data_IF_633683806695
#
_entry.id   IF_633683806695
#
_cell.length_a   1.000
_cell.length_b   1.000
_cell.length_c   1.000
_cell.angle_alpha   90.00
_cell.angle_beta   90.00
_cell.angle_gamma   90.00
#
_symmetry.space_group_name_H-M   'P 1'
#
loop_
_entity.id
_entity.type
_entity.pdbx_description
1 polymer ?
#
# COMPACT_ATOMS: atom_id res chain seq x y z
N UNK A 1 24.23 -27.67 -2.08
CA UNK A 1 25.02 -27.15 -0.63
C UNK A 1 26.44 -26.64 -1.24
N UNK A 2 26.39 -25.33 -1.76
CA UNK A 2 27.52 -24.65 -2.29
C UNK A 2 28.30 -24.12 -0.79
N UNK A 3 29.63 -24.39 -0.67
CA UNK A 3 30.39 -23.90 0.28
C UNK A 3 30.70 -22.49 0.16
N UNK A 4 29.95 -21.59 1.32
CA UNK A 4 30.16 -20.75 0.93
C UNK A 4 31.58 -20.06 1.87
N UNK A 5 32.27 -20.63 2.37
CA UNK A 5 33.35 -20.98 3.02
C UNK A 5 34.93 -20.40 2.37
N UNK A 6 35.04 -20.88 1.50
CA UNK A 6 36.63 -21.22 -0.05
C UNK A 6 37.11 -20.11 -0.23
N UNK A 7 35.84 -18.87 -0.95
CA UNK A 7 36.61 -17.84 -1.72
C UNK A 7 37.41 -17.00 -0.83
N UNK A 8 37.18 -16.60 0.10
CA UNK A 8 37.53 -15.49 1.12
C UNK A 8 38.90 -16.08 1.56
N UNK A 9 39.82 -17.51 2.05
CA UNK A 9 40.68 -18.00 2.29
C UNK A 9 41.67 -18.40 1.28
N UNK A 10 41.12 -18.29 0.27
CA UNK A 10 41.56 -18.05 -1.48
C UNK A 10 42.27 -17.16 -1.40
N UNK A 11 41.72 -15.61 -1.35
CA UNK A 11 41.98 -14.63 -1.45
C UNK A 11 43.12 -14.14 -0.82
N UNK A 12 42.40 -14.82 0.41
CA UNK A 12 43.73 -14.50 1.60
C UNK A 12 45.07 -15.07 1.37
N UNK A 13 45.40 -16.19 0.84
CA UNK A 13 46.49 -16.76 0.43
C UNK A 13 47.25 -15.91 -0.52
N UNK A 14 46.02 -15.49 -1.76
CA UNK A 14 46.36 -14.70 -3.04
C UNK A 14 47.43 -13.53 -2.07
N UNK A 15 46.85 -12.95 -1.27
CA UNK A 15 47.32 -11.32 -0.45
C UNK A 15 48.55 -11.82 0.26
N UNK A 16 48.65 -12.73 0.55
CA UNK A 16 50.22 -13.26 1.43
C UNK A 16 51.14 -13.65 0.35
N UNK A 17 50.96 -14.02 -0.63
CA UNK A 17 51.47 -13.89 -1.83
C UNK A 17 52.14 -12.90 -2.20
N UNK A 18 51.50 -11.74 -2.53
CA UNK A 18 51.14 -10.95 -2.80
C UNK A 18 52.13 -9.68 -1.64
N UNK A 19 52.25 -9.74 -0.81
CA UNK A 19 52.61 -9.16 0.30
C UNK A 19 54.41 -10.00 0.47
N UNK A 20 54.42 -11.29 -0.02
CA UNK A 20 56.19 -11.35 -0.04
C UNK A 20 56.52 -10.67 -1.10
N UNK A 21 56.27 -10.44 -2.06
CA UNK A 21 56.86 -10.52 -3.19
C UNK A 21 57.46 -9.02 -3.08
N UNK A 22 59.01 -8.99 -3.47
CA UNK A 22 59.34 -7.66 -3.53
C UNK A 22 59.36 -6.86 -4.28
N UNK A 23 58.78 -7.21 -6.02
CA UNK A 23 58.34 -6.43 -6.99
C UNK A 23 57.22 -5.52 -6.99
N UNK A 24 56.15 -5.97 -5.91
CA UNK A 24 55.06 -5.18 -5.74
C UNK A 24 55.27 -3.57 -4.78
N UNK A 25 54.97 -2.14 -5.62
CA UNK A 25 54.93 -1.90 -4.41
C UNK A 25 54.13 -1.44 -3.44
N UNK A 26 54.85 -0.71 -2.30
CA UNK A 26 54.06 -0.51 -0.72
C UNK A 26 52.86 -0.03 -1.09
N UNK A 27 52.51 1.09 -1.51
CA UNK A 27 51.21 1.62 -1.94
C UNK A 27 50.45 0.11 -2.58
N UNK A 28 50.56 -0.42 -3.51
CA UNK A 28 49.39 -1.94 -4.02
C UNK A 28 49.02 -2.37 -3.03
N UNK A 29 50.29 -2.84 -2.09
CA UNK A 29 50.21 -3.94 -0.98
C UNK A 29 49.03 -2.96 0.03
N UNK A 30 49.54 -1.81 0.23
CA UNK A 30 48.34 -1.34 1.54
C UNK A 30 46.74 -1.38 1.19
N UNK A 31 46.55 -0.61 -0.29
CA UNK A 31 45.41 -1.00 -1.03
C UNK A 31 44.69 -1.99 -0.55
N UNK A 32 45.28 -3.39 -0.99
CA UNK A 32 44.74 -4.43 -1.43
C UNK A 32 44.62 -5.34 0.12
N UNK A 33 45.24 -4.62 1.00
CA UNK A 33 44.87 -5.39 2.66
C UNK A 33 44.02 -4.43 2.97
N UNK A 34 43.80 -3.33 2.60
CA UNK A 34 42.52 -2.42 2.82
C UNK A 34 41.24 -2.73 2.51
N UNK A 35 41.39 -3.24 1.32
CA UNK A 35 40.72 -3.98 0.54
C UNK A 35 39.80 -5.43 1.33
N UNK A 36 41.24 -6.30 1.45
CA UNK A 36 40.42 -7.27 2.22
C UNK A 36 40.36 -7.39 3.98
N UNK A 37 40.22 -6.42 4.36
CA UNK A 37 39.53 -6.11 6.03
C UNK A 37 38.29 -5.36 5.77
N UNK A 38 37.90 -4.16 4.46
CA UNK A 38 36.56 -4.16 4.09
C UNK A 38 35.96 -5.33 3.87
N UNK A 39 36.08 -6.66 2.67
CA UNK A 39 35.76 -7.61 2.84
C UNK A 39 35.39 -8.62 3.95
N UNK A 40 36.22 -8.57 4.72
CA UNK A 40 36.12 -9.13 5.95
C UNK A 40 34.77 -8.76 6.67
N UNK A 41 34.79 -7.45 6.86
CA UNK A 41 33.95 -6.77 7.78
C UNK A 41 32.72 -6.59 6.97
N UNK A 42 32.41 -6.91 5.78
CA UNK A 42 31.38 -7.03 4.73
C UNK A 42 30.82 -8.17 4.82
N UNK A 43 31.42 -9.41 4.90
CA UNK A 43 30.88 -11.00 5.45
C UNK A 43 30.81 -11.03 6.76
N UNK A 44 31.30 -10.24 7.50
CA UNK A 44 30.51 -10.65 8.87
C UNK A 44 29.64 -9.95 9.09
N UNK A 45 28.82 -8.95 8.39
CA UNK A 45 27.98 -7.95 8.31
C UNK A 45 26.92 -9.04 8.01
N UNK A 46 27.19 -9.53 6.44
CA UNK A 46 26.07 -10.62 6.29
C UNK A 46 25.61 -11.70 7.06
N UNK A 47 26.74 -12.20 7.56
CA UNK A 47 26.33 -13.86 8.44
C UNK A 47 25.81 -12.79 9.28
N UNK A 48 26.22 -11.81 9.96
CA UNK A 48 24.70 -11.35 11.26
C UNK A 48 23.66 -11.11 11.00
N UNK A 49 23.39 -10.25 9.50
CA UNK A 49 22.05 -10.06 8.70
C UNK A 49 21.53 -11.49 8.26
N UNK A 50 21.97 -12.70 8.01
CA UNK A 50 22.07 -13.93 7.61
C UNK A 50 21.34 -14.75 9.36
N UNK A 51 22.00 -14.46 9.92
CA UNK A 51 20.90 -14.98 11.49
C UNK A 51 20.03 -14.12 11.56
N UNK A 52 20.13 -12.90 11.64
CA UNK A 52 18.64 -12.17 12.30
C UNK A 52 17.47 -12.78 11.30
N UNK A 53 17.95 -12.44 9.83
CA UNK A 53 16.90 -12.80 8.73
C UNK A 53 16.26 -14.63 9.18
N UNK A 54 16.93 -15.09 9.51
CA UNK A 54 16.77 -16.77 10.20
C UNK A 54 15.33 -16.35 10.93
N UNK A 55 16.24 -15.54 12.51
CA UNK A 55 15.55 -15.61 13.60
C UNK A 55 13.91 -14.96 13.15
N UNK A 56 14.13 -13.74 12.31
CA UNK A 56 12.91 -13.21 12.20
C UNK A 56 12.05 -14.19 11.46
N UNK A 57 13.02 -15.04 10.50
CA UNK A 57 11.77 -15.70 10.00
C UNK A 57 11.26 -16.78 10.74
N UNK A 58 12.28 -17.75 11.77
CA UNK A 58 11.18 -18.41 13.12
C UNK A 58 10.29 -17.47 14.04
N UNK A 59 10.70 -16.39 13.96
CA UNK A 59 9.45 -15.70 15.18
C UNK A 59 8.45 -15.26 13.93
N UNK A 60 8.29 -15.11 13.15
CA UNK A 60 7.08 -15.30 12.05
C UNK A 60 6.45 -16.69 11.99
N UNK A 61 6.98 -17.94 11.78
CA UNK A 61 6.23 -19.22 11.94
C UNK A 61 5.77 -19.48 13.26
N UNK A 62 6.35 -19.10 13.96
CA UNK A 62 5.86 -19.00 15.22
C UNK A 62 4.56 -18.25 15.96
N UNK A 63 4.57 -16.68 15.45
CA UNK A 63 3.38 -16.38 15.76
C UNK A 63 2.47 -16.55 14.64
N UNK A 64 2.50 -16.92 13.44
CA UNK A 64 1.78 -17.68 12.11
C UNK A 64 1.12 -18.79 12.93
N UNK A 65 1.90 -20.01 13.98
CA UNK A 65 1.69 -21.32 14.47
C UNK A 65 0.12 -21.02 15.38
N UNK A 66 1.55 -19.81 16.18
CA UNK A 66 -0.11 -19.14 17.82
C UNK A 66 -1.33 -18.51 17.25
N UNK A 67 -1.00 -18.27 15.83
CA UNK A 67 -2.70 -17.82 15.47
C UNK A 67 -3.59 -18.58 14.84
N UNK A 68 -2.62 -19.22 13.78
CA UNK A 68 -3.58 -20.43 13.70
C UNK A 68 -4.39 -21.87 14.77
N UNK A 69 -3.61 -21.78 15.95
CA UNK A 69 -3.63 -22.51 17.44
C UNK A 69 -5.14 -22.03 17.63
N UNK A 70 -4.77 -20.00 17.94
CA UNK A 70 -6.13 -19.71 18.72
C UNK A 70 -7.36 -19.46 17.52
N UNK A 71 -6.83 -19.69 15.82
CA UNK A 71 -8.42 -19.71 15.01
C UNK A 71 -8.93 -21.07 15.63
N UNK A 72 -8.18 -22.53 15.71
CA UNK A 72 -8.68 -23.68 16.03
C UNK A 72 -9.20 -23.91 17.64
N UNK A 73 -8.96 -23.09 18.61
CA UNK A 73 -9.93 -23.41 19.37
C UNK A 73 -11.16 -22.35 19.20
N UNK A 74 -11.54 -21.68 18.53
CA UNK A 74 -12.76 -21.17 18.33
C UNK A 74 -13.59 -21.69 17.38
N UNK A 75 -13.18 -22.70 16.69
CA UNK A 75 -13.89 -23.34 15.62
C UNK A 75 -14.79 -24.31 16.00
N UNK A 76 -14.85 -24.83 17.11
CA UNK A 76 -15.70 -25.80 17.68
C UNK A 76 -17.56 -25.02 17.76
N UNK A 77 -17.66 -23.58 16.77
CA UNK A 77 -18.93 -23.57 17.06
C UNK A 77 -18.73 -22.46 15.69
N UNK A 78 -18.84 -23.71 14.65
CA UNK A 78 -19.64 -23.19 13.00
C UNK A 78 -18.63 -23.21 11.86
N UNK A 79 -19.24 -24.15 10.99
CA UNK A 79 -19.17 -24.48 9.71
C UNK A 79 -18.22 -24.20 8.97
N UNK A 80 -17.32 -24.59 7.66
CA UNK A 80 -16.39 -24.72 7.20
C UNK A 80 -16.81 -23.51 5.99
N UNK A 81 -16.10 -23.19 5.72
CA UNK A 81 -15.73 -21.64 4.58
C UNK A 81 -14.13 -21.25 4.36
N UNK A 82 -13.40 -21.68 3.49
CA UNK A 82 -12.21 -21.67 3.07
C UNK A 82 -11.92 -19.77 2.73
N UNK A 83 -12.33 -19.25 2.99
CA UNK A 83 -12.37 -17.70 2.74
C UNK A 83 -11.48 -17.04 3.74
N UNK A 84 -11.28 -17.50 4.94
CA UNK A 84 -11.02 -16.49 6.25
C UNK A 84 -9.95 -15.17 5.98
N UNK A 85 -8.79 -15.84 5.77
CA UNK A 85 -7.35 -15.19 5.62
C UNK A 85 -7.12 -14.12 4.38
N UNK A 86 -7.61 -14.22 3.55
CA UNK A 86 -7.66 -13.21 1.96
C UNK A 86 -8.07 -12.40 2.37
N UNK A 87 -9.62 -12.83 3.15
CA UNK A 87 -10.76 -11.75 3.21
C UNK A 87 -10.41 -10.79 4.33
N UNK A 88 -9.28 -10.77 5.22
CA UNK A 88 -9.28 -10.14 6.04
C UNK A 88 -8.03 -9.20 6.17
N UNK A 89 -7.00 -9.39 5.01
CA UNK A 89 -5.82 -8.00 4.07
C UNK A 89 -6.93 -7.30 3.64
N UNK A 90 -8.12 -7.77 2.59
CA UNK A 90 -8.87 -7.08 1.59
C UNK A 90 -10.13 -6.38 2.38
N UNK A 91 -10.44 -6.74 3.59
CA UNK A 91 -11.52 -5.73 4.18
C UNK A 91 -10.37 -4.75 5.28
N UNK A 92 -9.50 -4.99 5.92
CA UNK A 92 -8.09 -4.01 6.43
C UNK A 92 -7.96 -2.94 5.59
N UNK A 93 -7.46 -3.23 4.29
CA UNK A 93 -7.42 -2.11 3.26
C UNK A 93 -8.68 -1.56 2.93
N UNK A 94 -9.29 -1.84 2.65
CA UNK A 94 -11.16 -1.84 2.32
C UNK A 94 -11.07 -0.36 3.63
N UNK A 95 -11.39 -0.64 4.60
CA UNK A 95 -11.33 -0.17 5.65
C UNK A 95 -10.69 1.20 5.70
N UNK A 96 -9.77 0.81 5.80
CA UNK A 96 -8.80 2.18 5.47
C UNK A 96 -8.80 2.98 4.21
N UNK A 97 -9.73 2.38 3.23
CA UNK A 97 -9.61 3.03 1.99
C UNK A 97 -10.75 4.49 1.72
N UNK A 98 -10.11 4.85 0.77
CA UNK A 98 -11.59 6.21 0.21
C UNK A 98 -11.47 5.96 -1.47
N UNK A 99 -12.36 6.47 -1.76
CA UNK A 99 -12.42 6.73 -3.17
C UNK A 99 -13.47 7.95 -3.49
N UNK A 100 -12.22 8.89 -4.52
CA UNK A 100 -12.38 10.12 -4.65
C UNK A 100 -13.56 9.84 -6.51
N UNK A 101 -14.04 10.75 -6.77
CA UNK A 101 -14.60 11.12 -8.03
C UNK A 101 -14.57 12.56 -8.50
N UNK A 102 -14.26 12.91 -9.60
CA UNK A 102 -14.25 14.18 -10.14
C UNK A 102 -13.10 14.62 -10.22
N UNK A 103 -11.96 14.36 -9.97
CA UNK A 103 -10.75 14.54 -10.31
C UNK A 103 -9.82 14.32 -11.82
N UNK A 104 -9.66 15.38 -12.48
CA UNK A 104 -9.03 15.57 -13.85
C UNK A 104 -7.92 14.61 -14.06
N UNK A 105 -8.33 13.75 -15.46
CA UNK A 105 -7.40 12.79 -15.80
C UNK A 105 -5.92 13.72 -16.28
N UNK A 106 -4.96 13.69 -16.04
CA UNK A 106 -3.49 13.91 -16.56
C UNK A 106 -3.57 13.43 -18.24
N UNK A 107 -3.38 14.32 -19.03
CA UNK A 107 -3.49 13.15 -20.71
C UNK A 107 -1.84 13.84 -20.52
N UNK A 108 -0.80 12.45 -20.74
CA UNK A 108 0.83 13.26 -20.99
C UNK A 108 1.34 11.57 -21.42
N UNK A 109 2.06 11.62 -22.66
CA UNK A 109 2.27 10.23 -23.15
C UNK A 109 3.29 9.45 -21.95
N UNK A 110 3.86 10.22 -20.56
CA UNK A 110 4.98 9.68 -19.45
C UNK A 110 3.88 9.45 -18.89
N UNK A 111 4.12 8.08 -18.50
CA UNK A 111 2.88 7.40 -16.82
C UNK A 111 3.24 8.22 -15.68
N UNK A 112 4.74 8.05 -15.78
CA UNK A 112 5.29 9.32 -14.12
C UNK A 112 4.65 10.39 -14.36
N UNK A 113 4.06 10.96 -15.23
CA UNK A 113 3.45 12.34 -14.78
C UNK A 113 2.08 12.37 -14.79
N UNK A 114 1.21 11.41 -15.26
CA UNK A 114 0.08 10.97 -14.93
C UNK A 114 -0.10 10.93 -13.39
N UNK A 115 0.90 10.00 -12.80
CA UNK A 115 0.47 9.19 -11.81
C UNK A 115 1.04 10.10 -10.44
N UNK A 116 1.91 11.29 -11.01
CA UNK A 116 2.46 12.16 -10.00
C UNK A 116 1.07 13.28 -9.75
N UNK A 117 0.57 13.50 -10.96
CA UNK A 117 -0.15 14.51 -11.35
C UNK A 117 -1.38 14.01 -9.90
N UNK A 118 -1.80 12.75 -10.04
CA UNK A 118 -3.25 11.84 -9.42
C UNK A 118 -2.73 12.23 -8.02
N UNK A 119 -1.52 12.01 -7.75
CA UNK A 119 -0.82 11.98 -6.28
C UNK A 119 -0.77 13.51 -5.37
N UNK A 120 -0.60 14.44 -6.39
CA UNK A 120 -0.47 15.42 -5.94
C UNK A 120 -1.81 16.22 -5.91
N UNK A 121 -2.78 15.79 -6.74
CA UNK A 121 -3.90 16.22 -6.73
C UNK A 121 -4.87 15.69 -5.31
N UNK A 122 -4.63 14.56 -5.03
CA UNK A 122 -4.92 13.70 -3.58
C UNK A 122 -4.66 14.33 -2.62
N UNK A 123 -3.45 15.13 -2.38
CA UNK A 123 -2.86 15.45 -1.66
C UNK A 123 -3.24 16.71 -1.08
N UNK A 124 -3.18 17.34 -2.37
CA UNK A 124 -4.06 18.49 -2.12
C UNK A 124 -5.29 18.70 -1.63
N UNK A 125 -6.37 17.39 -1.90
CA UNK A 125 -7.55 17.17 -1.25
C UNK A 125 -7.60 16.98 0.22
N UNK A 126 -6.42 16.54 0.41
CA UNK A 126 -6.26 15.55 1.73
C UNK A 126 -5.91 16.97 2.72
N UNK A 127 -5.12 17.47 2.06
CA UNK A 127 -4.51 19.24 2.74
C UNK A 127 -5.97 19.84 3.19
N UNK A 128 -6.88 20.32 2.22
CA UNK A 128 -8.22 21.02 2.41
C UNK A 128 -8.70 20.63 4.07
N UNK A 129 -8.99 18.65 3.55
CA UNK A 129 -9.54 18.17 4.70
C UNK A 129 -8.76 17.87 6.10
N UNK A 130 -7.92 18.81 5.61
CA UNK A 130 -6.90 18.67 7.44
C UNK A 130 -6.47 17.45 7.45
N UNK A 131 -6.44 16.51 6.89
CA UNK A 131 -6.11 15.06 6.93
C UNK A 131 -4.51 14.79 6.70
N UNK A 132 -3.60 14.59 7.82
CA UNK A 132 -2.45 14.83 7.86
C UNK A 132 -2.12 13.95 7.55
N UNK A 133 -1.49 13.17 6.06
CA UNK A 133 -0.29 11.96 6.16
C UNK A 133 -0.49 11.64 4.51
N UNK A 134 0.38 11.04 4.33
CA UNK A 134 1.33 10.66 3.55
C UNK A 134 0.23 9.30 2.93
N UNK A 135 -0.68 9.19 1.93
CA UNK A 135 -1.45 7.72 1.51
C UNK A 135 -0.21 6.36 1.05
N UNK A 136 -0.62 5.57 1.69
CA UNK A 136 0.33 4.26 1.23
C UNK A 136 0.12 3.47 -0.01
N UNK A 137 -1.02 3.73 -1.05
CA UNK A 137 -0.99 3.91 -2.65
C UNK A 137 -2.62 4.75 -2.60
N UNK A 138 -2.20 5.04 -3.96
CA UNK A 138 -3.20 5.94 -4.57
C UNK A 138 -2.95 5.78 -6.36
N UNK A 139 -4.16 5.10 -6.65
CA UNK A 139 -4.13 4.33 -8.05
C UNK A 139 -5.99 5.09 -8.42
N UNK A 140 -5.87 4.90 -10.37
CA UNK A 140 -6.85 5.12 -10.88
C UNK A 140 -8.08 3.56 -11.01
N UNK A 141 -9.45 4.08 -10.60
CA UNK A 141 -10.06 2.59 -10.87
C UNK A 141 -10.53 2.60 -12.06
N UNK A 142 -10.93 1.65 -12.61
CA UNK A 142 -11.35 1.17 -14.53
C UNK A 142 -10.79 0.98 -15.38
N UNK A 143 -11.56 1.13 -16.46
CA UNK A 143 -10.76 1.29 -17.75
C UNK A 143 -11.29 3.08 -18.24
N UNK A 144 -10.29 3.69 -19.07
CA UNK A 144 -10.38 4.90 -19.46
C UNK A 144 -11.62 5.16 -20.51
N UNK A 145 -12.54 6.32 -20.04
CA UNK A 145 -13.84 6.58 -20.04
C UNK A 145 -13.49 8.47 -20.66
N UNK A 146 -14.70 9.00 -21.22
CA UNK A 146 -15.33 10.33 -21.33
C UNK A 146 -14.83 10.84 -20.07
N UNK A 147 -15.38 10.02 -18.75
CA UNK A 147 -15.77 10.68 -17.68
C UNK A 147 -14.55 10.73 -16.93
N UNK A 148 -13.67 11.40 -15.65
CA UNK A 148 -12.89 10.61 -15.45
C UNK A 148 -13.09 10.01 -14.32
N UNK A 149 -11.71 8.71 -14.37
CA UNK A 149 -12.03 7.12 -13.46
C UNK A 149 -11.90 8.26 -12.21
N UNK A 150 -12.57 7.07 -11.05
CA UNK A 150 -12.38 7.05 -9.69
C UNK A 150 -11.21 6.86 -9.24
N UNK A 151 -10.82 7.35 -8.38
CA UNK A 151 -9.01 7.09 -7.60
C UNK A 151 -9.46 6.62 -6.41
N UNK A 152 -9.07 5.33 -5.80
CA UNK A 152 -8.70 4.58 -4.80
C UNK A 152 -7.59 5.27 -4.09
N UNK A 153 -7.82 5.53 -2.48
CA UNK A 153 -6.46 6.05 -2.00
C UNK A 153 -6.77 5.73 -0.71
N UNK A 154 -5.25 4.41 -0.20
CA UNK A 154 -5.41 3.85 1.00
C UNK A 154 -4.26 4.40 1.81
N UNK A 155 -4.82 4.78 2.83
CA UNK A 155 -4.01 5.25 4.02
C UNK A 155 -3.24 4.25 5.43
N UNK A 156 -2.50 4.98 5.79
CA UNK A 156 -1.72 3.95 6.73
C UNK A 156 -2.47 3.52 8.06
N UNK A 157 -3.93 4.01 8.35
CA UNK A 157 -4.83 3.74 9.36
C UNK A 157 -6.13 4.13 9.07
N UNK A 158 -7.04 3.45 9.86
CA UNK A 158 -8.71 3.32 9.39
C UNK A 158 -9.15 4.97 10.09
N UNK A 159 -8.41 5.65 10.92
CA UNK A 159 -8.59 6.84 11.90
C UNK A 159 -8.51 7.99 10.61
N UNK A 160 -7.53 8.00 9.55
CA UNK A 160 -7.43 9.01 8.22
C UNK A 160 -8.42 8.65 7.52
N UNK A 161 -8.92 7.32 7.40
CA UNK A 161 -10.25 7.47 6.60
C UNK A 161 -11.41 8.26 7.36
N UNK A 162 -11.33 7.89 8.58
CA UNK A 162 -12.82 8.10 9.28
C UNK A 162 -12.76 9.92 8.81
N UNK A 163 -11.83 10.17 9.27
CA UNK A 163 -11.47 11.64 9.47
C UNK A 163 -11.81 12.16 8.01
N UNK A 164 -11.08 11.71 7.19
CA UNK A 164 -11.05 12.40 5.23
C UNK A 164 -13.17 12.29 5.04
N UNK A 165 -13.14 11.37 5.60
CA UNK A 165 -15.02 11.23 4.84
C UNK A 165 -16.23 11.78 5.95
N UNK A 166 -15.66 12.13 7.48
CA UNK A 166 -16.73 13.16 8.24
C UNK A 166 -16.12 14.30 7.87
N UNK A 167 -14.85 14.70 7.05
CA UNK A 167 -14.78 15.84 6.58
C UNK A 167 -15.09 16.46 4.68
N UNK A 168 -15.46 15.42 4.28
CA UNK A 168 -15.59 15.27 2.69
C UNK A 168 -17.02 16.13 2.40
N UNK A 169 -17.82 17.24 3.44
CA UNK A 169 -18.81 17.81 3.08
C UNK A 169 -18.22 19.31 2.69
N UNK A 170 -16.85 19.18 3.13
CA UNK A 170 -16.01 20.52 2.66
C UNK A 170 -15.24 20.51 1.54
N UNK A 171 -15.70 19.46 0.93
CA UNK A 171 -15.27 19.82 -0.61
C UNK A 171 -15.82 20.22 -1.40
N UNK A 172 -16.88 20.88 -0.73
CA UNK A 172 -17.75 22.20 -1.58
C UNK A 172 -17.53 23.03 -1.45
N UNK A 173 -16.64 23.40 -0.79
CA UNK A 173 -15.50 24.65 -0.92
C UNK A 173 -14.36 24.64 -1.38
N UNK A 174 -13.71 23.40 -1.77
CA UNK A 174 -12.67 23.26 -2.61
C UNK A 174 -12.33 23.49 -4.08
N UNK A 175 -11.68 24.73 -4.40
CA UNK A 175 -11.57 25.31 -5.62
C UNK A 175 -12.21 24.73 -6.59
N UNK A 176 -11.82 23.36 -7.37
CA UNK A 176 -12.49 22.67 -8.23
C UNK A 176 -13.46 22.16 -7.74
N UNK A 177 -14.84 22.48 -8.45
CA UNK A 177 -15.63 21.96 -8.35
C UNK A 177 -16.07 19.93 -8.75
N UNK A 178 -17.41 19.67 -8.28
CA UNK A 178 -17.79 18.19 -8.46
C UNK A 178 -16.48 17.16 -8.13
N UNK A 179 -15.86 17.40 -6.86
CA UNK A 179 -15.31 16.75 -6.52
C UNK A 179 -15.86 16.13 -5.16
N UNK A 180 -15.93 14.42 -5.27
CA UNK A 180 -16.56 14.10 -4.33
C UNK A 180 -15.80 12.78 -3.51
N UNK A 181 -15.93 12.26 -2.07
CA UNK A 181 -15.08 11.65 -1.47
C UNK A 181 -16.37 10.89 -0.54
N UNK A 182 -15.64 9.66 -1.03
CA UNK A 182 -16.69 8.63 0.40
C UNK A 182 -15.57 7.62 0.61
N UNK A 183 -16.08 6.86 1.40
CA UNK A 183 -15.60 5.58 1.66
C UNK A 183 -15.44 4.27 0.92
N UNK A 184 -14.08 3.37 0.88
CA UNK A 184 -14.22 2.02 0.31
C UNK A 184 -15.56 1.34 0.77
N UNK A 185 -15.91 0.82 -0.38
CA UNK A 185 -17.59 -0.15 -0.21
C UNK A 185 -16.94 -1.36 -0.94
N UNK A 186 -18.01 -2.68 -0.15
CA UNK A 186 -18.11 -3.93 -0.66
C UNK A 186 -18.75 -3.87 -1.46
N UNK A 187 -19.00 -4.78 -2.74
CA UNK A 187 -19.53 -4.64 -3.84
C UNK A 187 -20.99 -4.89 -3.74
N UNK A 188 -22.14 -5.89 -2.48
CA UNK A 188 -22.74 -5.93 -2.14
C UNK A 188 -23.34 -4.28 -1.17
N UNK A 189 -22.32 -3.45 -0.74
CA UNK A 189 -22.85 -2.16 0.18
C UNK A 189 -22.82 -1.49 -1.25
N UNK A 190 -22.29 -1.22 -2.70
CA UNK A 190 -22.28 -0.12 -3.39
C UNK A 190 -23.56 -0.69 -3.94
N UNK A 191 -24.05 -1.82 -4.12
CA UNK A 191 -25.15 -2.14 -4.90
C UNK A 191 -26.02 -1.84 -4.17
N UNK A 192 -26.26 -2.06 -2.75
CA UNK A 192 -27.78 -1.85 -1.63
C UNK A 192 -27.64 -0.01 -1.76
N UNK A 193 -26.47 0.53 -1.91
CA UNK A 193 -26.53 2.08 -2.02
C UNK A 193 -27.50 2.76 -3.47
N UNK A 194 -26.77 2.11 -4.50
CA UNK A 194 -27.15 2.36 -5.66
C UNK A 194 -28.95 2.44 -6.06
N UNK A 195 -29.00 0.95 -5.40
CA UNK A 195 -30.72 0.47 -5.11
C UNK A 195 -31.24 1.43 -4.36
N UNK A 196 -30.79 2.03 -3.26
CA UNK A 196 -31.35 3.11 -2.06
C UNK A 196 -31.84 4.32 -3.07
N UNK A 197 -30.69 5.10 -3.99
CA UNK A 197 -30.75 6.33 -4.33
C UNK A 197 -31.72 5.90 -5.81
N UNK A 198 -31.84 4.94 -6.38
CA UNK A 198 -33.00 4.49 -7.29
C UNK A 198 -33.67 4.63 -6.70
N UNK A 199 -34.19 4.07 -5.66
CA UNK A 199 -35.51 3.85 -5.20
C UNK A 199 -36.24 5.41 -4.53
N UNK A 200 -34.94 6.35 -4.11
CA UNK A 200 -35.55 7.50 -3.37
C UNK A 200 -35.78 8.50 -4.94
N UNK A 201 -34.97 8.32 -5.84
CA UNK A 201 -35.35 9.27 -6.65
C UNK A 201 -36.63 8.74 -7.58
N UNK A 202 -36.96 7.80 -7.55
CA UNK A 202 -38.39 7.43 -7.89
C UNK A 202 -39.47 7.46 -6.81
N UNK A 203 -38.92 8.03 -5.71
CA UNK A 203 -40.60 8.47 -4.75
C UNK A 203 -40.54 9.80 -4.54
N UNK A 204 -39.21 10.89 -5.14
CA UNK A 204 -39.51 12.41 -5.02
C UNK A 204 -40.09 12.58 -6.04
N UNK A 205 -40.22 12.11 -7.54
CA UNK A 205 -41.14 12.01 -8.95
C UNK A 205 -42.45 11.82 -8.44
N UNK A 206 -42.82 11.01 -7.33
CA UNK A 206 -44.09 10.32 -7.43
C UNK A 206 -44.93 11.56 -6.62
N UNK A 207 -44.20 12.25 -5.44
CA UNK A 207 -44.56 13.03 -4.73
C UNK A 207 -45.20 14.30 -5.39
N UNK A 208 -44.22 14.53 -6.85
CA UNK A 208 -44.92 15.89 -7.38
C UNK A 208 -46.23 15.67 -8.11
N UNK A 209 -45.65 14.35 -8.26
CA UNK A 209 -47.47 14.17 -9.72
C UNK A 209 -48.41 14.31 -8.70
N UNK A 210 -48.49 13.75 -7.00
CA UNK A 210 -49.91 13.85 -6.78
C UNK A 210 -50.04 14.98 -5.88
N UNK A 211 -49.55 16.26 -5.82
CA UNK A 211 -49.39 17.12 -5.24
C UNK A 211 -50.00 18.23 -7.28
N UNK A 212 -49.86 18.04 -8.32
CA UNK A 212 -50.81 19.12 -9.19
C UNK A 212 -51.87 18.04 -9.58
N UNK A 213 -52.92 17.24 -8.85
CA UNK A 213 -53.97 16.80 -8.54
C UNK A 213 -54.66 16.81 -8.20
N UNK A 214 -54.23 17.63 -6.58
CA UNK A 214 -54.70 18.48 -5.51
C UNK A 214 -55.95 20.30 -5.72
N UNK A 215 -55.02 20.74 -6.77
CA UNK A 215 -55.05 22.02 -7.35
C UNK A 215 -55.73 22.40 -8.32
N UNK A 216 -56.93 21.77 -8.83
CA UNK A 216 -57.31 21.97 -9.92
C UNK A 216 -58.75 21.39 -9.95
#
# INVERSE_FOLDING_TARGET
>A
MTSSGEPLTELQHSIKEVNASTQVPKCVKTALNHLLDELAKLRSENDELKKENSDLREKLRIAESKLSEQITSSVEKTSPSANCASSDFHESERLRSIVISGVPELESPIIRDQLQHDFDRVLSILTHLSVECFPVAVYRLGKKSHRPRLIKVVFPAQTFQRSAVKRAPLLRFFPEKGIFLRESLTEAERKRRRDERTLNSHSTNHVQITKDVQEN
#
